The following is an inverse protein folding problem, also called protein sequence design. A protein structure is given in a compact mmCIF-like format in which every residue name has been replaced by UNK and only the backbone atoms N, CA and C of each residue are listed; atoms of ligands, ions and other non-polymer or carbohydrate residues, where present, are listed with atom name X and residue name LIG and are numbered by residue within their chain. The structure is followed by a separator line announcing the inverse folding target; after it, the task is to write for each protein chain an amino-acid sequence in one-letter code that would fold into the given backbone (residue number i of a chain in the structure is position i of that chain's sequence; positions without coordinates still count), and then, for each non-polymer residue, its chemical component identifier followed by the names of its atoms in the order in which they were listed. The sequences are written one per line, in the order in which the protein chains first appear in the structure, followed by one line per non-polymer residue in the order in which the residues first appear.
data_IF_126908561116
#
_entry.id   IF_126908561116
#
_cell.length_a   1.000
_cell.length_b   1.000
_cell.length_c   1.000
_cell.angle_alpha   90.00
_cell.angle_beta   90.00
_cell.angle_gamma   90.00
#
_symmetry.space_group_name_H-M   'P 1'
#
loop_
_entity.id
_entity.type
_entity.pdbx_description
1 polymer ?
#
# COMPACT_ATOMS: atom_id res chain seq x y z
N UNK A 1 -26.59 6.16 -40.19
CA UNK A 1 -26.48 5.30 -39.07
C UNK A 1 -25.11 5.80 -38.79
N UNK A 2 -24.86 7.13 -38.32
CA UNK A 2 -23.57 7.24 -37.11
C UNK A 2 -23.56 7.35 -35.78
N UNK A 3 -22.88 6.43 -35.58
CA UNK A 3 -22.35 6.09 -34.31
C UNK A 3 -21.18 7.09 -33.41
N UNK A 4 -22.03 7.43 -32.65
CA UNK A 4 -21.53 8.97 -31.95
C UNK A 4 -20.67 8.50 -30.85
N UNK A 5 -19.17 8.73 -31.57
CA UNK A 5 -18.07 8.27 -31.30
C UNK A 5 -17.46 8.73 -29.58
N UNK A 6 -18.03 10.01 -29.33
CA UNK A 6 -17.71 10.95 -27.93
C UNK A 6 -18.34 10.30 -26.64
N UNK A 7 -19.37 8.99 -26.82
CA UNK A 7 -19.91 8.19 -26.08
C UNK A 7 -19.42 7.53 -24.52
N UNK A 8 -18.55 6.88 -25.62
CA UNK A 8 -18.07 5.66 -24.59
C UNK A 8 -17.37 5.33 -23.35
N UNK A 9 -16.89 6.76 -22.94
CA UNK A 9 -15.97 6.64 -21.51
C UNK A 9 -17.01 6.90 -20.53
N UNK A 10 -17.94 7.98 -20.84
CA UNK A 10 -18.37 8.20 -19.93
C UNK A 10 -19.88 7.73 -19.55
N UNK A 11 -20.13 6.76 -20.46
CA UNK A 11 -21.38 5.61 -20.29
C UNK A 11 -20.90 4.21 -19.94
N UNK A 12 -18.81 4.05 -19.80
CA UNK A 12 -19.14 2.93 -19.54
C UNK A 12 -18.56 2.94 -18.19
N UNK A 13 -18.94 4.11 -17.84
CA UNK A 13 -18.94 4.59 -15.48
C UNK A 13 -20.45 4.29 -15.44
N UNK A 14 -21.88 3.99 -15.99
CA UNK A 14 -22.72 3.56 -15.83
C UNK A 14 -22.35 1.59 -15.46
N UNK A 15 -21.48 0.96 -15.90
CA UNK A 15 -21.52 -0.13 -16.36
C UNK A 15 -20.58 -0.40 -14.66
N UNK A 16 -20.09 0.66 -13.84
CA UNK A 16 -19.18 0.72 -12.24
C UNK A 16 -20.51 0.61 -11.30
N UNK A 17 -20.09 -0.25 -9.85
CA UNK A 17 -20.94 0.68 -8.59
C UNK A 17 -20.54 1.56 -8.74
N UNK A 18 -20.80 2.47 -7.72
CA UNK A 18 -21.46 4.07 -7.12
C UNK A 18 -19.68 3.81 -6.42
N UNK A 19 -19.50 3.06 -5.80
CA UNK A 19 -18.34 3.13 -4.65
C UNK A 19 -17.23 3.21 -5.99
N UNK A 20 -16.66 2.75 -6.53
CA UNK A 20 -15.68 2.80 -7.50
C UNK A 20 -15.84 3.98 -8.48
N UNK A 21 -16.89 4.64 -8.96
CA UNK A 21 -17.35 5.26 -9.14
C UNK A 21 -16.54 6.86 -8.41
N UNK A 22 -16.88 6.89 -7.52
CA UNK A 22 -17.05 7.86 -5.87
C UNK A 22 -15.31 7.76 -6.14
N UNK A 23 -14.44 6.98 -5.49
CA UNK A 23 -13.21 6.67 -5.26
C UNK A 23 -12.48 7.18 -6.76
N UNK A 24 -12.82 7.00 -7.95
CA UNK A 24 -11.99 8.08 -9.16
C UNK A 24 -12.03 9.31 -8.85
N UNK A 25 -13.51 9.77 -8.85
CA UNK A 25 -13.91 11.20 -8.54
C UNK A 25 -13.62 11.93 -7.41
N UNK A 26 -13.20 11.42 -6.68
CA UNK A 26 -12.59 11.50 -5.07
C UNK A 26 -11.68 12.88 -5.08
N UNK A 27 -10.73 12.85 -5.72
CA UNK A 27 -9.85 14.00 -6.16
C UNK A 27 -10.28 15.43 -7.12
N UNK A 28 -10.74 15.01 -7.82
CA UNK A 28 -12.18 16.32 -8.71
C UNK A 28 -12.30 16.87 -8.36
N UNK A 29 -12.00 18.29 -9.47
CA UNK A 29 -12.90 19.52 -9.14
C UNK A 29 -14.29 19.54 -8.73
N UNK A 30 -15.15 19.97 -7.97
CA UNK A 30 -16.76 19.66 -7.72
C UNK A 30 -17.52 19.94 -8.94
N UNK A 31 -17.20 21.05 -9.97
CA UNK A 31 -17.89 21.01 -11.69
C UNK A 31 -17.44 20.13 -12.35
N UNK A 32 -16.23 19.16 -12.08
CA UNK A 32 -16.04 18.08 -12.76
C UNK A 32 -16.84 17.09 -12.71
N UNK A 33 -17.04 16.98 -11.51
CA UNK A 33 -18.05 15.70 -10.15
C UNK A 33 -19.39 16.03 -11.32
N UNK A 34 -19.70 17.13 -10.54
CA UNK A 34 -21.35 17.36 -11.19
C UNK A 34 -21.02 17.30 -13.02
N UNK A 35 -20.70 17.39 -13.92
CA UNK A 35 -20.44 17.02 -15.20
C UNK A 35 -20.52 15.54 -15.49
N UNK A 36 -20.08 15.04 -14.33
CA UNK A 36 -19.69 13.54 -14.60
C UNK A 36 -21.29 13.29 -14.26
N UNK A 37 -21.05 13.24 -13.32
CA UNK A 37 -23.11 12.87 -12.41
C UNK A 37 -24.49 13.27 -13.33
N UNK A 38 -24.34 14.18 -14.02
CA UNK A 38 -25.26 14.75 -15.24
C UNK A 38 -25.45 13.56 -16.46
N UNK A 39 -24.27 13.13 -16.50
CA UNK A 39 -24.40 11.48 -17.69
C UNK A 39 -24.11 10.72 -17.02
N UNK A 40 -24.68 10.33 -15.82
CA UNK A 40 -24.81 8.97 -15.56
C UNK A 40 -26.51 8.58 -15.18
N UNK A 41 -27.01 7.39 -15.27
CA UNK A 41 -28.12 7.06 -14.52
C UNK A 41 -28.29 7.46 -13.00
N UNK A 42 -29.56 7.70 -12.58
CA UNK A 42 -29.83 8.70 -11.78
C UNK A 42 -29.72 7.88 -10.60
N UNK A 43 -29.67 6.31 -10.17
CA UNK A 43 -29.77 5.68 -9.27
C UNK A 43 -28.11 5.76 -9.03
N UNK A 44 -27.24 5.54 -10.10
CA UNK A 44 -25.65 5.37 -10.19
C UNK A 44 -25.19 6.82 -9.32
N UNK A 45 -25.94 8.10 -9.54
CA UNK A 45 -25.50 9.45 -9.65
C UNK A 45 -26.20 9.64 -8.06
N UNK A 46 -26.85 9.13 -7.34
CA UNK A 46 -27.59 9.35 -6.38
C UNK A 46 -26.86 8.26 -5.23
N UNK A 47 -26.07 6.85 -6.13
CA UNK A 47 -25.44 6.16 -5.45
C UNK A 47 -24.22 6.83 -4.60
N UNK A 48 -23.38 7.31 -5.68
CA UNK A 48 -22.30 8.26 -6.04
C UNK A 48 -22.41 9.78 -4.56
N UNK A 49 -23.14 10.57 -4.67
CA UNK A 49 -23.57 11.43 -4.24
C UNK A 49 -23.82 11.00 -2.69
N UNK A 50 -24.37 9.72 -2.41
CA UNK A 50 -24.26 9.24 -0.69
C UNK A 50 -22.66 9.42 -0.17
N UNK A 51 -21.99 8.82 -1.47
CA UNK A 51 -20.09 8.23 -0.70
C UNK A 51 -19.77 9.53 -0.50
N UNK A 52 -20.08 10.68 -1.20
CA UNK A 52 -18.87 12.13 -0.92
C UNK A 52 -19.68 12.52 0.09
N UNK A 53 -18.65 13.46 0.90
CA UNK A 53 -18.96 14.69 2.01
C UNK A 53 -19.57 15.23 2.29
N UNK A 54 -20.61 15.83 3.15
CA UNK A 54 -21.63 16.22 2.76
C UNK A 54 -21.24 17.86 2.44
N UNK A 55 -20.23 18.46 2.66
CA UNK A 55 -19.90 19.67 1.67
C UNK A 55 -19.88 19.53 0.39
N UNK A 56 -19.00 18.48 -0.06
CA UNK A 56 -19.08 18.16 -1.67
C UNK A 56 -20.42 17.97 -1.87
N UNK A 57 -21.07 16.95 -1.39
CA UNK A 57 -22.22 16.73 -1.80
C UNK A 57 -23.19 17.74 -2.19
N UNK A 58 -23.17 18.53 -1.34
CA UNK A 58 -24.13 19.80 -1.39
C UNK A 58 -23.49 20.98 -2.38
N UNK A 59 -22.42 21.36 -2.63
CA UNK A 59 -21.79 22.25 -3.45
C UNK A 59 -21.87 21.15 -4.97
N UNK A 60 -21.93 20.15 -5.24
CA UNK A 60 -21.85 19.31 -6.51
C UNK A 60 -23.37 19.20 -6.71
N UNK A 61 -24.28 19.08 -5.92
CA UNK A 61 -25.50 18.78 -6.37
C UNK A 61 -26.63 20.94 -6.51
N UNK A 62 -25.94 21.58 -6.41
CA UNK A 62 -26.01 23.07 -6.68
C UNK A 62 -25.89 23.09 -8.28
N UNK A 63 -24.41 22.53 -8.97
CA UNK A 63 -23.40 22.70 -9.91
C UNK A 63 -24.03 21.49 -10.68
N UNK A 64 -25.01 20.86 -10.43
CA UNK A 64 -25.79 19.92 -11.06
C UNK A 64 -27.32 20.70 -11.54
N UNK A 65 -27.59 21.08 -10.55
CA UNK A 65 -29.07 22.08 -10.70
C UNK A 65 -29.07 23.26 -11.18
N UNK A 66 -27.56 24.14 -11.46
CA UNK A 66 -27.62 25.20 -12.62
C UNK A 66 -26.49 25.01 -13.74
N UNK A 67 -26.38 23.57 -13.74
CA UNK A 67 -26.13 22.76 -14.96
C UNK A 67 -26.11 23.81 -16.65
N UNK A 68 -25.35 24.24 -17.06
CA UNK A 68 -25.66 25.46 -18.52
C UNK A 68 -25.41 24.76 -19.98
N UNK A 69 -24.62 23.37 -19.56
CA UNK A 69 -23.73 22.47 -20.19
C UNK A 69 -22.52 22.66 -20.49
N UNK A 70 -21.80 22.10 -21.16
CA UNK A 70 -20.30 21.67 -21.44
C UNK A 70 -19.81 21.41 -22.80
N UNK A 71 -18.96 22.79 -23.10
CA UNK A 71 -18.30 22.36 -24.59
C UNK A 71 -18.14 21.08 -25.02
N UNK A 72 -18.56 20.56 -26.43
CA UNK A 72 -18.23 19.16 -26.51
C UNK A 72 -16.55 18.91 -26.57
N UNK A 73 -15.43 20.04 -26.49
CA UNK A 73 -14.31 19.52 -26.47
C UNK A 73 -13.98 18.94 -24.97
N UNK A 74 -14.33 20.06 -24.27
CA UNK A 74 -13.82 19.62 -22.51
C UNK A 74 -14.71 18.36 -22.54
N UNK A 75 -15.92 18.36 -22.80
CA UNK A 75 -16.29 16.66 -22.89
C UNK A 75 -15.70 15.24 -23.43
N UNK A 76 -14.81 15.57 -24.32
CA UNK A 76 -14.15 14.70 -25.16
C UNK A 76 -12.91 14.69 -23.97
N UNK A 77 -12.39 15.38 -23.77
CA UNK A 77 -10.76 15.60 -23.21
C UNK A 77 -11.28 14.68 -21.75
N UNK A 78 -12.21 14.82 -21.29
CA UNK A 78 -13.03 14.16 -20.17
C UNK A 78 -12.56 12.41 -20.18
N UNK A 79 -13.71 12.30 -21.36
CA UNK A 79 -13.79 10.88 -22.25
C UNK A 79 -12.71 10.57 -21.98
N UNK A 80 -11.36 10.85 -22.84
CA UNK A 80 -10.40 10.38 -23.55
C UNK A 80 -9.67 9.87 -22.11
N UNK A 81 -9.61 10.55 -20.48
CA UNK A 81 -8.72 10.79 -19.81
C UNK A 81 -9.74 9.57 -18.88
N UNK A 82 -10.91 9.62 -18.76
CA UNK A 82 -11.56 8.34 -18.36
C UNK A 82 -11.08 7.10 -18.74
N UNK A 83 -11.45 6.53 -21.07
CA UNK A 83 -10.77 5.96 -20.79
C UNK A 83 -9.93 4.99 -21.02
N UNK A 84 -8.90 5.95 -20.93
CA UNK A 84 -7.46 5.61 -20.33
C UNK A 84 -7.11 5.16 -19.19
N UNK A 85 -8.00 5.65 -17.89
CA UNK A 85 -7.87 5.25 -16.57
C UNK A 85 -8.90 3.34 -16.45
N UNK A 86 -9.86 3.85 -17.70
CA UNK A 86 -11.00 2.19 -17.31
C UNK A 86 -9.79 1.14 -18.13
N UNK A 87 -9.05 1.65 -19.31
CA UNK A 87 -8.54 0.58 -19.86
C UNK A 87 -7.35 0.09 -19.34
N UNK A 88 -7.44 0.40 -17.96
CA UNK A 88 -6.18 -0.62 -16.79
C UNK A 88 -5.17 0.16 -16.99
N UNK A 89 -4.86 1.43 -17.82
CA UNK A 89 -3.47 2.11 -17.09
C UNK A 89 -3.84 2.96 -15.94
N UNK A 90 -5.13 3.13 -15.39
CA UNK A 90 -6.06 3.96 -14.17
C UNK A 90 -5.54 3.05 -12.96
N UNK A 91 -5.77 1.59 -13.57
CA UNK A 91 -5.52 0.04 -12.08
C UNK A 91 -4.34 0.50 -12.09
N UNK A 92 -3.23 0.65 -13.05
CA UNK A 92 -1.68 0.68 -12.80
C UNK A 92 -1.83 1.90 -11.55
N UNK A 93 -2.23 2.99 -11.70
CA UNK A 93 -2.47 4.52 -10.97
C UNK A 93 -2.25 4.34 -9.46
N UNK A 94 -4.04 3.45 -9.43
CA UNK A 94 -4.28 3.75 -8.65
C UNK A 94 -3.10 2.29 -7.34
N UNK A 95 -2.11 1.96 -7.75
CA UNK A 95 -1.30 1.28 -7.19
C UNK A 95 -0.14 1.86 -7.18
N UNK A 96 0.11 2.72 -7.47
CA UNK A 96 1.01 4.08 -7.88
C UNK A 96 1.28 5.06 -6.26
N UNK A 97 0.13 4.26 -4.99
CA UNK A 97 0.03 5.23 -4.17
C UNK A 97 -0.29 4.51 -2.89
N UNK A 98 -0.29 5.17 -1.77
CA UNK A 98 -0.50 4.17 -0.70
C UNK A 98 0.49 4.07 0.41
N UNK A 99 0.28 3.07 1.27
CA UNK A 99 0.80 3.07 2.86
C UNK A 99 2.41 2.62 2.12
N UNK A 100 2.24 1.28 1.21
CA UNK A 100 3.84 0.59 0.38
C UNK A 100 4.42 1.74 0.14
N UNK A 101 4.01 2.41 -1.37
CA UNK A 101 4.09 3.11 -1.75
C UNK A 101 5.10 4.60 -1.30
N UNK A 102 4.82 4.84 -0.06
CA UNK A 102 5.00 6.02 0.33
C UNK A 102 5.90 5.69 1.98
N UNK A 103 6.08 4.32 2.38
CA UNK A 103 7.17 3.42 2.55
C UNK A 103 8.43 3.47 1.88
N UNK A 104 8.48 2.86 0.34
CA UNK A 104 9.16 2.77 -0.37
C UNK A 104 10.04 4.15 -0.61
N UNK A 105 9.42 5.05 -0.61
CA UNK A 105 9.55 6.56 -0.84
C UNK A 105 10.61 7.25 0.52
N UNK A 106 9.87 6.53 1.31
CA UNK A 106 10.33 7.28 2.41
C UNK A 106 12.09 6.94 2.74
N UNK A 107 11.97 5.27 2.90
CA UNK A 107 13.57 4.09 2.72
C UNK A 107 14.58 4.60 1.48
N UNK A 108 14.10 5.29 0.63
CA UNK A 108 14.88 5.75 -0.53
C UNK A 108 15.59 7.55 -0.12
N UNK A 109 14.36 7.98 0.82
CA UNK A 109 15.08 9.08 1.52
C UNK A 109 16.25 9.00 2.33
N UNK A 110 16.89 10.67 2.64
CA UNK A 110 17.94 10.58 3.56
C UNK A 110 17.15 10.25 5.32
N UNK A 111 17.94 9.31 6.07
CA UNK A 111 17.48 9.49 7.62
C UNK A 111 16.94 10.94 8.54
N UNK A 112 17.26 11.64 8.28
CA UNK A 112 17.00 13.18 8.53
C UNK A 112 15.55 13.54 7.88
N UNK A 113 15.42 13.25 6.28
CA UNK A 113 14.35 13.59 5.86
C UNK A 113 13.09 12.47 6.23
N UNK A 114 13.60 11.51 6.41
CA UNK A 114 12.50 10.52 6.65
C UNK A 114 11.77 10.56 7.85
N UNK A 115 12.96 11.18 9.35
CA UNK A 115 12.07 11.46 10.20
C UNK A 115 11.33 12.39 10.73
N UNK A 116 11.63 13.51 9.74
CA UNK A 116 11.03 14.25 9.82
C UNK A 116 9.60 14.31 8.84
N UNK A 117 9.69 13.91 8.03
CA UNK A 117 8.44 13.43 7.26
C UNK A 117 7.18 12.45 8.33
N UNK A 118 7.75 11.29 8.95
CA UNK A 118 7.19 10.61 9.47
C UNK A 118 6.25 11.52 10.67
N UNK A 119 8.02 12.57 11.82
CA UNK A 119 6.68 13.51 12.48
C UNK A 119 5.76 13.57 12.55
N UNK A 120 5.56 14.86 11.18
CA UNK A 120 4.76 16.01 10.44
C UNK A 120 3.06 14.60 10.00
N UNK A 121 3.56 13.68 9.57
CA UNK A 121 2.63 12.72 9.33
C UNK A 121 1.99 12.22 10.73
N UNK A 122 2.84 11.75 12.09
CA UNK A 122 2.06 11.29 13.45
C UNK A 122 1.41 12.56 13.64
N UNK A 123 1.70 13.48 13.71
CA UNK A 123 1.09 14.45 13.89
C UNK A 123 -0.46 15.23 13.61
N UNK A 124 -0.52 14.90 12.03
CA UNK A 124 -1.61 14.77 11.24
C UNK A 124 -2.77 13.19 11.33
N UNK A 125 -1.89 11.84 11.45
CA UNK A 125 -2.40 11.06 11.48
C UNK A 125 -1.78 9.69 11.89
N UNK A 126 -1.89 9.34 13.10
CA UNK A 126 -0.65 8.90 13.95
C UNK A 126 -0.84 7.07 13.70
N UNK A 127 -2.72 6.90 13.06
CA UNK A 127 -2.38 5.52 12.46
C UNK A 127 -1.98 5.14 10.76
N UNK A 128 -2.34 6.27 10.19
CA UNK A 128 -1.35 5.80 8.87
C UNK A 128 0.27 6.60 9.42
N UNK A 129 0.86 7.07 9.88
CA UNK A 129 2.15 6.95 10.07
C UNK A 129 2.45 5.51 10.95
N UNK A 130 1.78 5.00 11.50
CA UNK A 130 2.74 3.73 12.01
C UNK A 130 2.07 2.43 11.26
N UNK A 131 1.07 2.52 10.18
CA UNK A 131 0.96 1.80 8.92
C UNK A 131 1.93 1.70 8.36
N UNK A 132 2.81 2.69 8.17
CA UNK A 132 3.67 3.31 6.72
C UNK A 132 5.24 2.97 7.42
N UNK A 133 5.10 3.37 8.80
CA UNK A 133 6.21 3.05 9.36
C UNK A 133 6.75 0.97 9.62
N UNK A 134 5.48 0.83 9.39
CA UNK A 134 5.16 -0.43 9.67
C UNK A 134 5.59 -1.14 8.34
N UNK A 135 5.16 -0.53 7.10
CA UNK A 135 5.55 -0.86 5.63
C UNK A 135 7.34 -0.68 5.16
N UNK A 136 7.92 -0.18 6.19
CA UNK A 136 8.84 0.34 6.29
C UNK A 136 10.03 -0.76 6.37
N UNK A 137 9.59 -1.74 7.58
CA UNK A 137 10.34 -2.43 8.09
C UNK A 137 10.19 -4.05 7.24
N UNK A 138 11.61 -3.84 7.02
CA UNK A 138 12.06 -5.02 5.40
C UNK A 138 12.84 -6.40 6.23
N UNK A 139 13.13 -7.33 5.48
CA UNK A 139 12.81 -8.28 6.20
C UNK A 139 14.67 -8.22 6.09
N UNK A 140 15.56 -7.57 5.60
CA UNK A 140 17.04 -7.51 5.83
C UNK A 140 17.43 -6.49 7.25
N UNK A 141 16.28 -5.71 7.58
CA UNK A 141 16.20 -5.05 8.61
C UNK A 141 15.90 -6.03 9.84
N UNK A 142 15.95 -7.60 9.83
CA UNK A 142 16.15 -8.47 11.01
C UNK A 142 17.39 -8.48 11.44
N UNK A 143 18.89 -7.76 10.48
CA UNK A 143 19.87 -8.38 11.04
C UNK A 143 20.26 -7.00 12.07
N UNK A 144 18.97 -5.80 12.14
CA UNK A 144 19.88 -5.20 13.32
C UNK A 144 18.93 -5.11 14.31
N UNK A 145 17.41 -6.52 14.36
CA UNK A 145 17.05 -6.68 15.88
C UNK A 145 17.81 -7.26 16.86
N UNK A 146 17.56 -6.65 18.19
CA UNK A 146 18.82 -7.57 19.48
C UNK A 146 18.56 -8.92 19.46
N UNK A 147 19.67 -9.20 19.95
CA UNK A 147 19.30 -11.23 20.02
C UNK A 147 18.01 -11.27 20.65
N UNK A 148 17.22 -11.02 21.88
CA UNK A 148 16.18 -11.27 22.78
C UNK A 148 14.73 -11.52 21.53
N UNK A 149 14.62 -9.90 20.82
CA UNK A 149 13.49 -9.78 19.60
C UNK A 149 13.68 -10.88 18.57
N UNK A 150 14.53 -11.56 18.48
CA UNK A 150 15.06 -12.50 17.40
C UNK A 150 15.36 -14.18 18.03
N UNK A 151 15.22 -14.27 18.98
CA UNK A 151 15.04 -15.25 19.64
C UNK A 151 13.27 -15.44 19.54
N UNK A 152 12.03 -14.78 20.43
CA UNK A 152 10.90 -14.53 20.24
C UNK A 152 11.02 -15.09 18.54
N UNK A 153 11.23 -14.37 18.01
CA UNK A 153 10.74 -14.87 16.29
C UNK A 153 10.86 -16.04 15.71
N UNK A 154 12.46 -16.60 16.52
CA UNK A 154 12.81 -17.93 16.23
C UNK A 154 11.37 -19.10 16.99
N UNK A 155 11.04 -18.88 18.14
CA UNK A 155 10.12 -19.45 18.79
C UNK A 155 8.97 -19.69 17.96
N UNK A 156 8.08 -18.60 17.08
CA UNK A 156 6.72 -18.77 16.57
C UNK A 156 7.28 -18.96 14.73
N UNK A 157 7.99 -19.10 14.69
CA UNK A 157 8.57 -19.56 13.09
C UNK A 157 9.44 -20.92 12.81
N UNK A 158 8.55 -21.59 12.12
CA UNK A 158 9.44 -23.21 11.60
C UNK A 158 10.64 -23.11 10.81
N UNK A 159 11.29 -23.90 11.31
CA UNK A 159 12.84 -23.91 10.68
C UNK A 159 12.89 -24.07 9.22
N UNK A 160 11.73 -24.88 8.83
CA UNK A 160 11.32 -25.01 7.44
C UNK A 160 11.34 -23.21 6.39
N UNK A 161 10.65 -22.64 6.95
CA UNK A 161 10.39 -21.69 6.94
C UNK A 161 11.56 -20.56 6.84
N UNK A 162 12.19 -20.52 7.59
CA UNK A 162 13.79 -19.93 7.96
C UNK A 162 15.00 -20.56 6.76
N UNK A 163 14.71 -21.68 6.43
CA UNK A 163 15.62 -22.02 5.15
C UNK A 163 15.40 -21.72 3.77
N UNK A 164 13.87 -21.23 3.42
CA UNK A 164 13.66 -20.80 2.82
C UNK A 164 13.46 -19.43 2.43
N UNK A 165 12.99 -18.09 3.45
CA UNK A 165 13.12 -17.12 4.04
C UNK A 165 14.73 -16.46 3.32
N UNK A 166 15.84 -17.41 3.88
CA UNK A 166 16.95 -17.06 4.12
C UNK A 166 18.00 -17.26 2.99
N UNK A 167 17.08 -17.54 1.92
CA UNK A 167 17.54 -17.94 0.85
C UNK A 167 18.34 -16.57 -0.34
N UNK A 168 19.62 -16.46 -0.60
CA UNK A 168 19.34 -15.20 -1.17
C UNK A 168 19.61 -13.53 -0.22
N UNK A 169 19.41 -14.05 1.17
CA UNK A 169 19.91 -12.88 2.41
C UNK A 169 21.34 -12.76 1.99
N UNK A 170 21.56 -11.45 2.47
CA UNK A 170 23.14 -10.87 3.10
C UNK A 170 23.88 -12.32 4.06
N UNK A 171 25.01 -12.30 3.95
CA UNK A 171 25.63 -13.21 4.99
C UNK A 171 25.38 -12.79 6.74
N UNK A 172 25.45 -11.62 6.50
CA UNK A 172 25.27 -10.58 7.49
C UNK A 172 23.82 -10.81 8.55
N UNK A 173 22.40 -10.84 7.73
CA UNK A 173 21.49 -11.54 8.01
C UNK A 173 21.88 -12.98 8.63
N UNK A 174 22.09 -13.63 7.62
CA UNK A 174 22.24 -15.28 7.82
C UNK A 174 22.79 -15.22 9.06
N UNK A 175 24.18 -14.97 9.31
CA UNK A 175 25.39 -15.24 10.64
C UNK A 175 24.59 -14.83 11.66
N UNK A 176 23.82 -13.79 11.96
CA UNK A 176 22.77 -12.88 12.82
C UNK A 176 21.99 -13.78 13.38
N UNK A 177 21.10 -14.84 12.23
CA UNK A 177 19.69 -15.46 12.33
C UNK A 177 20.70 -16.81 13.24
N UNK A 178 21.58 -17.69 12.58
CA UNK A 178 22.25 -18.55 12.75
C UNK A 178 22.58 -18.51 14.30
N UNK A 179 23.44 -17.09 14.88
CA UNK A 179 24.22 -17.08 16.63
C UNK A 179 22.66 -16.98 17.88
N UNK A 180 21.21 -16.51 16.93
CA UNK A 180 20.31 -16.52 17.96
C UNK A 180 19.96 -18.12 17.91
N UNK A 181 20.27 -19.44 16.79
CA UNK A 181 19.65 -20.70 17.23
C UNK A 181 21.04 -21.56 18.35
N UNK A 182 20.16 -22.27 18.59
CA UNK A 182 20.92 -23.65 18.91
C UNK A 182 22.30 -24.43 18.23
N UNK A 183 23.38 -24.29 18.13
CA UNK A 183 24.49 -24.94 17.41
C UNK A 183 23.95 -26.05 16.28
N UNK A 184 23.36 -26.91 16.97
CA UNK A 184 22.87 -28.19 16.31
C UNK A 184 21.60 -27.41 15.03
N UNK A 185 20.81 -26.67 15.82
CA UNK A 185 19.46 -26.00 14.87
C UNK A 185 20.35 -25.29 13.57
N UNK A 186 21.87 -24.45 13.92
CA UNK A 186 22.27 -23.65 12.89
C UNK A 186 22.56 -24.30 11.97
N UNK A 187 23.11 -25.44 12.63
CA UNK A 187 24.07 -26.21 11.52
C UNK A 187 22.85 -26.88 10.52
N UNK A 188 21.96 -27.65 11.37
CA UNK A 188 20.56 -27.73 9.95
C UNK A 188 20.15 -27.00 9.52
N UNK A 189 19.37 -26.15 10.06
CA UNK A 189 18.94 -24.77 8.90
C UNK A 189 20.35 -24.41 7.77
N UNK A 190 21.43 -24.46 7.96
CA UNK A 190 22.47 -24.43 6.66
C UNK A 190 22.66 -25.58 5.81
N UNK A 191 22.31 -26.83 6.50
CA UNK A 191 22.63 -27.69 5.82
C UNK A 191 21.34 -27.89 4.31
N UNK A 192 20.01 -27.56 5.28
CA UNK A 192 18.87 -27.31 4.09
C UNK A 192 18.67 -26.27 3.31
N UNK A 193 19.33 -25.20 3.87
CA UNK A 193 19.71 -24.02 2.69
C UNK A 193 20.46 -24.40 1.81
N UNK A 194 21.41 -25.14 1.66
CA UNK A 194 22.18 -26.02 0.95
C UNK A 194 21.47 -26.82 0.25
N UNK A 195 21.14 -27.52 0.69
CA UNK A 195 20.50 -28.97 0.12
C UNK A 195 19.23 -28.57 -0.95
N UNK A 196 18.41 -27.26 -0.32
CA UNK A 196 17.88 -26.61 -1.26
C UNK A 196 17.94 -26.09 -2.63
N UNK A 197 17.17 -27.30 -3.79
CA UNK A 197 18.02 -26.24 -5.00
C UNK A 197 17.33 -25.34 -5.65
N UNK A 198 16.81 -25.01 -6.99
CA UNK A 198 16.41 -23.57 -7.51
C UNK A 198 14.71 -23.19 -6.63
N UNK A 199 14.36 -22.49 -6.05
CA UNK A 199 13.63 -22.08 -5.63
C UNK A 199 12.84 -20.74 -6.19
N UNK A 200 11.86 -20.51 -6.26
CA UNK A 200 11.07 -19.79 -7.14
C UNK A 200 10.87 -18.04 -6.19
N UNK A 201 10.96 -17.35 -6.65
CA UNK A 201 11.60 -15.76 -5.41
C UNK A 201 10.22 -16.09 -4.98
N UNK A 202 8.88 -16.12 -5.76
CA UNK A 202 7.70 -15.60 -5.24
C UNK A 202 7.44 -16.26 -3.86
N UNK A 203 8.14 -18.05 -3.69
CA UNK A 203 7.98 -18.75 -2.33
C UNK A 203 8.61 -18.23 -1.45
N UNK A 204 10.30 -17.36 -1.96
CA UNK A 204 10.68 -16.83 -0.97
C UNK A 204 10.38 -15.64 -0.15
N UNK A 205 9.68 -14.80 -1.13
CA UNK A 205 8.78 -13.89 -0.78
C UNK A 205 7.77 -14.04 -0.11
N UNK A 206 7.10 -15.14 -0.43
CA UNK A 206 6.03 -15.78 0.81
C UNK A 206 6.21 -15.78 2.35
N UNK A 207 7.71 -16.75 2.16
CA UNK A 207 8.22 -17.08 3.71
C UNK A 207 8.54 -15.61 4.32
N UNK A 208 9.36 -14.98 3.54
CA UNK A 208 10.09 -13.42 4.11
C UNK A 208 8.18 -12.83 5.11
N UNK A 209 7.59 -12.60 3.66
CA UNK A 209 6.14 -11.90 4.50
C UNK A 209 5.60 -12.28 5.73
N UNK A 210 5.70 -13.78 5.78
CA UNK A 210 5.41 -14.79 6.98
C UNK A 210 5.88 -14.53 8.50
N UNK A 211 7.25 -13.94 8.12
CA UNK A 211 8.36 -13.99 9.18
C UNK A 211 7.94 -12.50 9.55
N UNK A 212 8.00 -11.61 8.69
CA UNK A 212 7.72 -10.16 9.11
C UNK A 212 6.20 -10.27 9.51
N UNK A 213 5.05 -11.09 9.08
CA UNK A 213 3.90 -10.76 10.18
C UNK A 213 4.17 -11.24 11.44
N UNK A 214 4.66 -12.60 11.72
CA UNK A 214 5.00 -12.67 12.98
C UNK A 214 5.79 -11.79 14.04
N UNK A 215 6.41 -11.22 12.83
CA UNK A 215 7.92 -10.13 13.78
C UNK A 215 6.52 -9.01 14.34
N UNK A 216 5.88 -8.24 13.59
CA UNK A 216 4.70 -7.01 13.56
C UNK A 216 4.18 -7.85 14.69
N UNK A 217 3.02 -8.91 14.64
CA UNK A 217 2.59 -9.32 15.83
C UNK A 217 3.26 -9.04 17.24
N UNK A 218 4.43 -9.45 17.31
CA UNK A 218 4.79 -9.39 18.67
C UNK A 218 5.77 -8.23 18.94
N UNK A 219 5.71 -7.24 18.07
CA UNK A 219 5.94 -5.53 18.35
C UNK A 219 4.42 -5.14 18.48
N UNK A 220 3.37 -5.51 18.17
CA UNK A 220 2.07 -4.78 18.34
C UNK A 220 1.48 -5.16 19.55
N UNK A 221 2.59 -6.36 20.84
CA UNK A 221 2.10 -6.64 21.46
C UNK A 221 3.40 -5.95 22.90
N UNK A 222 3.86 -5.55 22.39
CA UNK A 222 5.46 -4.75 23.12
C UNK A 222 6.74 -5.56 23.63
N UNK A 223 6.00 -7.08 22.54
CA UNK A 223 6.94 -8.12 22.80
C UNK A 223 8.77 -7.64 22.29
N UNK A 224 8.87 -6.98 21.10
CA UNK A 224 9.85 -6.57 20.28
C UNK A 224 9.17 -5.12 19.94
N UNK A 225 10.99 -5.00 19.67
CA UNK A 225 10.65 -3.57 19.04
C UNK A 225 11.22 -3.29 16.95
N UNK A 226 10.49 -2.99 16.76
CA UNK A 226 11.09 -3.28 15.00
C UNK A 226 11.17 -1.82 14.81
N UNK A 227 12.77 -1.20 14.45
CA UNK A 227 13.50 -0.28 14.03
C UNK A 227 14.58 0.09 14.40
N UNK A 228 15.92 0.41 14.03
CA UNK A 228 16.87 0.76 14.35
C UNK A 228 16.66 2.34 14.30
N UNK A 229 16.05 3.18 15.81
CA UNK A 229 16.25 4.55 16.18
C UNK A 229 15.76 4.97 16.95
N UNK A 230 16.80 5.15 17.68
CA UNK A 230 16.51 5.35 19.22
C UNK A 230 17.48 4.06 20.37
N UNK A 231 18.35 4.16 20.97
CA UNK A 231 18.86 5.03 21.83
C UNK A 231 17.71 5.41 22.45
N UNK A 232 16.74 4.84 23.22
CA UNK A 232 16.58 5.28 24.50
C UNK A 232 17.96 5.33 25.37
N UNK A 233 18.82 5.73 25.48
CA UNK A 233 19.39 6.24 26.82
C UNK A 233 17.96 5.82 28.23
N UNK A 234 18.35 4.93 28.89
CA UNK A 234 18.21 5.16 30.07
C UNK A 234 18.73 5.81 30.79
N UNK A 235 17.88 6.96 31.58
CA UNK A 235 18.56 7.16 33.15
C UNK A 235 17.41 6.73 34.00
#
# INVERSE_FOLDING_TARGET
MEATAGSSGIEALNSLEPSSIAELISGEHPQIIATILVHLERDRAAGVLSLLSERLRNDVVIRVATFGGVQPSALHDLTDTFNSVLSGQGAKRSKLGGVRTAAEMLNAMSSQQETSVLSSLQELDADLAQRIKDDMFTFDNLSELDRESIQLILREVQDASWALALKGADDTLINHILANMPKRAGDLLQEDMEAQGPVRISVIESERKKILAVARRLADKGEIILGGNGKDEYV
#
